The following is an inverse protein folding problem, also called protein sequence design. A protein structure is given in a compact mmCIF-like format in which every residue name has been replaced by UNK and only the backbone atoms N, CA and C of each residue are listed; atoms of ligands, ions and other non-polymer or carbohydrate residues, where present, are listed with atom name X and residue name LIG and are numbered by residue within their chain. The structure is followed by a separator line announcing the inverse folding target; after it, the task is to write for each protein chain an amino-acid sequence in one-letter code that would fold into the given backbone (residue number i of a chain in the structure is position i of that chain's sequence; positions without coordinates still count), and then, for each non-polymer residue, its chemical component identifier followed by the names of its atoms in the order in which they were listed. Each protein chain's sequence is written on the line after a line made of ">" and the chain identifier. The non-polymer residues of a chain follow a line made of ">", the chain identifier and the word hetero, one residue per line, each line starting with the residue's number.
data_IF_249691646048
#
_entry.id   IF_249691646048
#
_cell.length_a   1.000
_cell.length_b   1.000
_cell.length_c   1.000
_cell.angle_alpha   90.00
_cell.angle_beta   90.00
_cell.angle_gamma   90.00
#
_symmetry.space_group_name_H-M   'P 1'
#
loop_
_entity.id
_entity.type
_entity.pdbx_description
1 polymer ?
#
# COMPACT_ATOMS: atom_id res chain seq x y z
N UNK A 1 -16.36 -5.96 15.32
CA UNK A 1 -16.80 -6.27 14.06
C UNK A 1 -17.55 -4.84 14.04
N UNK A 2 -18.13 -4.09 12.72
CA UNK A 2 -18.64 -2.66 12.12
C UNK A 2 -19.52 -3.27 10.90
N UNK A 3 -20.74 -2.39 11.28
CA UNK A 3 -22.01 -1.94 10.87
C UNK A 3 -22.28 -0.97 9.64
N UNK A 4 -22.53 -1.02 8.78
CA UNK A 4 -23.13 0.47 7.99
C UNK A 4 -24.32 0.35 6.93
N UNK A 5 -25.13 1.66 7.09
CA UNK A 5 -26.08 1.73 6.30
C UNK A 5 -27.58 1.93 7.08
N UNK A 6 -28.67 1.94 6.63
CA UNK A 6 -29.71 2.63 6.93
C UNK A 6 -30.34 2.04 8.01
N UNK A 7 -29.90 0.56 8.17
CA UNK A 7 -30.83 -0.52 9.00
C UNK A 7 -29.53 -1.31 10.36
N UNK A 8 -28.41 -0.42 9.98
CA UNK A 8 -27.43 -0.59 11.43
C UNK A 8 -27.23 -0.31 12.35
N UNK A 9 -28.67 0.57 12.90
CA UNK A 9 -29.06 1.26 14.19
C UNK A 9 -30.17 0.17 14.90
N UNK A 10 -30.91 -0.05 13.82
CA UNK A 10 -32.47 -1.29 13.93
C UNK A 10 -31.90 -2.49 14.09
N UNK A 11 -31.04 -3.00 13.33
CA UNK A 11 -30.37 -4.62 13.65
C UNK A 11 -29.43 -4.44 15.17
N UNK A 12 -29.06 -3.52 15.51
CA UNK A 12 -27.90 -3.48 17.00
C UNK A 12 -29.53 -3.69 18.38
N UNK A 13 -30.57 -2.59 17.67
CA UNK A 13 -31.47 -2.62 18.70
C UNK A 13 -32.25 -3.85 18.71
N UNK A 14 -32.04 -4.49 17.78
CA UNK A 14 -33.11 -6.53 17.30
C UNK A 14 -32.27 -7.13 18.28
N UNK A 15 -30.84 -7.10 17.99
CA UNK A 15 -29.91 -8.21 18.56
C UNK A 15 -29.39 -7.95 20.26
N UNK A 16 -29.80 -6.84 20.41
CA UNK A 16 -29.59 -6.32 21.78
C UNK A 16 -30.53 -6.32 22.55
N UNK A 17 -31.75 -6.82 22.26
CA UNK A 17 -33.02 -6.51 22.92
C UNK A 17 -33.00 -5.14 23.96
N UNK A 18 -32.51 -3.76 23.38
CA UNK A 18 -32.30 -3.00 24.02
C UNK A 18 -32.79 -1.54 23.03
N UNK A 19 -33.61 -1.13 23.49
CA UNK A 19 -34.41 -0.02 22.40
C UNK A 19 -33.28 1.21 22.26
N UNK A 20 -33.48 1.70 21.11
CA UNK A 20 -32.56 2.55 20.45
C UNK A 20 -31.98 3.69 21.40
N UNK A 21 -32.84 4.12 22.58
CA UNK A 21 -32.43 5.54 23.25
C UNK A 21 -31.03 4.81 24.35
N UNK A 22 -30.84 3.48 24.54
CA UNK A 22 -29.76 2.99 25.24
C UNK A 22 -28.36 3.25 24.68
N UNK A 23 -28.24 3.67 23.42
CA UNK A 23 -27.24 3.46 22.75
C UNK A 23 -27.02 5.45 22.45
N UNK A 24 -26.62 5.97 23.24
CA UNK A 24 -26.07 7.44 22.88
C UNK A 24 -25.38 7.78 22.03
N UNK A 25 -25.51 8.59 21.27
CA UNK A 25 -24.15 8.81 20.08
C UNK A 25 -22.52 9.11 20.54
N UNK A 26 -21.93 8.21 20.25
CA UNK A 26 -20.26 7.91 20.27
C UNK A 26 -20.19 7.41 21.70
N UNK A 27 -20.87 6.68 22.20
CA UNK A 27 -21.11 6.60 23.32
C UNK A 27 -20.21 4.72 23.81
N UNK A 28 -19.56 4.68 24.39
CA UNK A 28 -18.89 2.79 24.41
C UNK A 28 -20.03 2.61 25.26
N UNK A 29 -20.72 1.26 25.34
CA UNK A 29 -22.05 1.20 25.84
C UNK A 29 -22.00 -0.49 25.88
N UNK A 30 -22.05 -0.92 27.79
CA UNK A 30 -21.80 -2.18 27.33
C UNK A 30 -22.99 -2.99 27.01
N UNK A 31 -23.07 -4.20 26.36
CA UNK A 31 -24.10 -4.53 25.82
C UNK A 31 -24.22 -5.99 25.57
N UNK A 32 -24.94 -6.61 25.67
CA UNK A 32 -25.07 -8.16 25.28
C UNK A 32 -25.88 -8.27 24.07
N UNK A 33 -25.01 -9.94 23.38
CA UNK A 33 -25.74 -9.92 22.01
C UNK A 33 -26.11 -11.14 22.50
N UNK A 34 -27.55 -11.30 21.92
CA UNK A 34 -28.18 -12.26 21.92
C UNK A 34 -28.50 -13.38 20.57
N UNK A 35 -28.61 -14.78 21.04
CA UNK A 35 -28.78 -15.63 19.52
C UNK A 35 -30.11 -15.40 19.03
N UNK A 36 -30.99 -16.52 17.87
CA UNK A 36 -32.21 -16.29 17.81
C UNK A 36 -32.89 -17.46 19.08
N UNK A 37 -32.30 -17.80 19.55
CA UNK A 37 -32.90 -18.83 20.94
C UNK A 37 -33.04 -17.89 22.14
N UNK A 38 -32.35 -16.84 22.20
CA UNK A 38 -32.38 -16.03 22.97
C UNK A 38 -31.27 -16.01 24.51
N UNK A 39 -30.47 -16.63 23.78
CA UNK A 39 -29.01 -17.09 24.89
C UNK A 39 -28.02 -15.78 24.43
N UNK A 40 -27.34 -15.52 25.34
CA UNK A 40 -26.42 -14.56 25.56
C UNK A 40 -25.30 -15.41 24.59
N UNK A 41 -25.07 -14.88 23.44
CA UNK A 41 -23.54 -15.19 22.46
C UNK A 41 -22.14 -14.52 23.67
N UNK A 42 -22.73 -13.51 23.39
CA UNK A 42 -21.47 -12.41 24.15
C UNK A 42 -21.92 -10.52 24.96
N UNK A 43 -21.25 -10.68 25.67
CA UNK A 43 -21.33 -9.17 26.44
C UNK A 43 -20.24 -8.40 25.63
N UNK A 44 -20.52 -7.07 24.55
CA UNK A 44 -19.69 -6.55 24.09
C UNK A 44 -19.29 -4.88 24.11
N UNK A 45 -18.55 -4.25 23.95
CA UNK A 45 -18.29 -2.65 23.84
C UNK A 45 -19.40 -2.14 22.60
N UNK A 46 -19.97 -1.46 22.39
CA UNK A 46 -20.91 -1.39 21.13
C UNK A 46 -20.51 0.17 21.20
N UNK A 47 -20.82 0.82 20.53
CA UNK A 47 -20.64 2.13 19.89
C UNK A 47 -21.35 2.61 18.83
N UNK A 48 -22.30 3.34 18.58
CA UNK A 48 -23.33 3.90 17.81
C UNK A 48 -22.56 5.34 16.82
N UNK A 49 -22.75 5.61 15.71
CA UNK A 49 -22.14 7.07 14.87
C UNK A 49 -23.03 6.96 13.98
N UNK A 50 -24.03 8.05 14.65
CA UNK A 50 -25.45 8.34 13.63
C UNK A 50 -24.25 9.10 12.46
N UNK A 51 -25.47 9.30 10.74
CA UNK A 51 -25.17 9.83 10.07
C UNK A 51 -25.11 11.73 10.33
N UNK A 52 -24.64 12.43 9.76
CA UNK A 52 -23.80 12.14 8.36
C UNK A 52 -22.21 11.82 9.44
N UNK A 53 -22.29 11.75 10.75
CA UNK A 53 -21.02 12.37 11.60
C UNK A 53 -20.35 10.78 11.98
N UNK A 54 -19.98 9.89 10.72
CA UNK A 54 -19.83 8.60 10.72
C UNK A 54 -18.54 8.07 9.80
N UNK A 55 -17.65 7.34 9.93
CA UNK A 55 -16.72 6.85 8.69
C UNK A 55 -17.61 6.93 7.54
N UNK A 56 -18.28 6.09 7.32
CA UNK A 56 -19.22 6.35 5.79
C UNK A 56 -20.05 7.13 5.54
N UNK A 57 -20.92 8.34 6.47
CA UNK A 57 -21.41 9.00 6.37
C UNK A 57 -22.69 8.42 6.50
N UNK A 58 -22.80 7.17 6.39
CA UNK A 58 -24.24 6.82 7.52
C UNK A 58 -24.38 6.58 8.55
N UNK A 59 -25.03 5.57 9.36
CA UNK A 59 -25.18 5.46 10.26
C UNK A 59 -24.28 4.13 10.63
N UNK A 60 -23.65 4.05 11.63
CA UNK A 60 -22.15 3.22 11.63
C UNK A 60 -22.61 2.68 13.23
N UNK A 61 -22.34 1.10 13.46
CA UNK A 61 -22.09 0.51 14.45
C UNK A 61 -21.13 -0.20 14.79
N UNK A 62 -20.24 0.29 16.18
CA UNK A 62 -18.90 -0.40 16.02
C UNK A 62 -19.52 -1.43 17.21
N UNK A 63 -18.92 -2.91 17.11
CA UNK A 63 -19.17 -3.70 18.28
C UNK A 63 -18.05 -4.11 18.26
N UNK A 64 -17.27 -4.31 19.78
CA UNK A 64 -15.88 -5.04 19.42
C UNK A 64 -16.21 -6.14 20.98
N UNK A 65 -15.98 -6.97 20.00
CA UNK A 65 -16.56 -8.55 21.15
C UNK A 65 -15.37 -8.83 21.63
N UNK A 66 -15.35 -10.60 22.37
CA UNK A 66 -14.49 -10.97 22.18
C UNK A 66 -13.52 -12.11 21.40
N UNK A 67 -12.19 -11.95 20.84
CA UNK A 67 -11.67 -11.80 19.68
C UNK A 67 -11.93 -13.84 19.41
N UNK A 68 -12.21 -14.15 19.64
CA UNK A 68 -12.54 -15.60 19.59
C UNK A 68 -13.75 -15.86 18.54
N UNK A 69 -12.60 -16.82 17.20
CA UNK A 69 -13.40 -16.80 16.02
C UNK A 69 -14.86 -17.43 16.26
N UNK A 70 -15.00 -18.48 17.23
CA UNK A 70 -16.62 -19.22 17.51
C UNK A 70 -17.43 -17.51 17.71
N UNK A 71 -16.94 -17.25 18.89
CA UNK A 71 -17.96 -15.68 18.93
C UNK A 71 -18.03 -14.75 18.29
N UNK A 72 -17.11 -14.51 16.95
CA UNK A 72 -17.26 -13.05 16.03
C UNK A 72 -17.78 -14.20 15.22
N UNK A 73 -17.77 -15.66 14.65
CA UNK A 73 -18.92 -16.09 13.44
C UNK A 73 -20.20 -15.80 14.10
N UNK A 74 -20.60 -16.65 15.11
CA UNK A 74 -22.19 -16.44 15.71
C UNK A 74 -22.31 -15.21 16.21
N UNK A 75 -22.20 -14.14 16.23
CA UNK A 75 -22.17 -12.80 16.39
C UNK A 75 -22.44 -12.41 14.83
N UNK A 76 -21.89 -12.44 13.77
CA UNK A 76 -22.16 -12.60 12.38
C UNK A 76 -22.65 -12.63 11.64
N UNK A 77 -23.38 -14.15 11.89
CA UNK A 77 -24.49 -15.10 11.49
C UNK A 77 -25.93 -14.42 12.01
N UNK A 78 -26.07 -13.74 12.92
CA UNK A 78 -27.23 -13.09 13.76
C UNK A 78 -27.62 -11.84 12.81
N UNK A 79 -26.77 -11.35 12.76
CA UNK A 79 -26.43 -10.01 11.70
C UNK A 79 -27.26 -10.20 10.43
N UNK A 80 -26.74 -11.42 9.36
CA UNK A 80 -26.58 -11.91 8.43
C UNK A 80 -28.24 -12.34 8.46
N UNK A 81 -28.76 -13.10 9.37
CA UNK A 81 -29.99 -13.92 9.10
C UNK A 81 -31.51 -12.66 9.34
N UNK A 82 -30.98 -11.08 10.04
CA UNK A 82 -31.72 -9.85 10.34
C UNK A 82 -31.49 -9.27 8.61
N UNK A 83 -31.04 -9.76 7.95
CA UNK A 83 -30.77 -8.89 6.50
C UNK A 83 -29.48 -8.14 5.95
N UNK A 84 -28.50 -8.04 7.00
CA UNK A 84 -27.51 -7.48 6.44
C UNK A 84 -26.47 -8.46 5.53
N UNK A 85 -25.74 -8.05 4.92
CA UNK A 85 -25.19 -8.57 4.13
C UNK A 85 -23.48 -8.78 4.45
N UNK A 86 -22.52 -9.15 3.64
CA UNK A 86 -20.94 -8.93 4.20
C UNK A 86 -20.86 -7.67 3.28
N UNK A 87 -19.74 -6.95 3.93
CA UNK A 87 -19.11 -6.08 3.10
C UNK A 87 -18.12 -6.29 2.31
N UNK A 88 -18.34 -5.96 0.82
CA UNK A 88 -17.18 -6.23 -0.68
C UNK A 88 -16.06 -5.63 -0.23
N UNK A 89 -14.87 -6.18 -0.42
CA UNK A 89 -13.20 -5.30 -0.15
C UNK A 89 -13.46 -3.88 -0.44
N UNK A 90 -13.22 -3.44 0.63
CA UNK A 90 -12.97 -2.10 0.37
C UNK A 90 -14.48 -0.83 0.64
N UNK A 91 -15.05 -1.77 0.88
CA UNK A 91 -16.55 -1.60 0.65
C UNK A 91 -17.08 -0.12 1.91
N UNK A 92 -16.46 0.22 2.91
CA UNK A 92 -16.51 1.06 3.79
C UNK A 92 -15.83 2.25 2.94
N UNK A 93 -15.02 2.17 3.00
CA UNK A 93 -13.95 3.28 2.44
C UNK A 93 -14.52 3.93 1.12
N UNK A 94 -15.24 3.06 -0.07
CA UNK A 94 -16.35 3.14 -1.06
C UNK A 94 -17.44 4.13 -0.79
N UNK A 95 -18.06 3.74 0.29
CA UNK A 95 -18.99 4.53 0.62
C UNK A 95 -18.76 5.55 1.19
N UNK A 96 -17.89 5.82 2.03
CA UNK A 96 -17.44 7.15 2.58
C UNK A 96 -16.80 8.34 1.23
N UNK A 97 -16.26 7.52 -0.02
CA UNK A 97 -16.20 8.20 -0.99
C UNK A 97 -17.56 8.68 -1.68
N UNK A 98 -18.29 7.59 -1.91
CA UNK A 98 -19.85 8.30 -2.60
C UNK A 98 -20.39 9.22 -2.01
N UNK A 99 -20.40 9.06 -0.54
CA UNK A 99 -21.21 10.22 0.51
C UNK A 99 -20.60 11.47 0.23
N UNK A 100 -19.32 11.66 -0.48
CA UNK A 100 -18.30 12.70 -0.31
C UNK A 100 -17.71 13.26 0.74
N UNK A 101 -17.77 12.42 1.55
CA UNK A 101 -16.31 12.34 3.08
C UNK A 101 -15.57 12.21 2.84
N UNK A 102 -15.10 11.78 1.87
CA UNK A 102 -13.77 11.25 1.32
C UNK A 102 -13.48 11.64 -0.15
N UNK A 103 -12.35 12.31 -0.53
CA UNK A 103 -12.35 12.46 -2.13
C UNK A 103 -11.61 10.77 -2.38
N UNK A 104 -11.57 10.84 -4.12
CA UNK A 104 -10.67 9.40 -4.23
C UNK A 104 -9.26 9.14 -4.09
N UNK A 105 -8.47 10.63 -4.08
CA UNK A 105 -7.12 10.73 -3.21
C UNK A 105 -6.95 10.05 -1.75
N UNK A 106 -7.90 10.32 -1.00
CA UNK A 106 -7.92 10.19 0.79
C UNK A 106 -8.03 8.74 0.41
N UNK A 107 -9.46 8.41 -0.44
CA UNK A 107 -9.89 6.94 -0.78
C UNK A 107 -8.95 6.08 -0.96
N UNK A 108 -8.02 6.17 -2.06
CA UNK A 108 -6.83 5.33 -2.17
C UNK A 108 -5.92 5.42 -1.21
N UNK A 109 -5.48 6.71 -0.23
CA UNK A 109 -4.67 6.52 0.48
C UNK A 109 -5.09 5.94 1.98
N UNK A 110 -6.08 5.41 2.13
CA UNK A 110 -6.35 4.39 3.21
C UNK A 110 -6.33 3.25 3.43
N UNK A 111 -6.15 2.52 2.01
CA UNK A 111 -5.15 1.58 1.78
C UNK A 111 -3.85 1.57 2.20
N UNK A 112 -3.30 2.42 1.60
CA UNK A 112 -1.70 2.70 1.30
C UNK A 112 -1.45 3.08 3.03
N UNK A 113 -2.38 3.08 3.56
CA UNK A 113 -1.57 3.91 5.38
C UNK A 113 -1.73 2.46 5.74
N UNK A 114 -3.06 1.72 5.72
CA UNK A 114 -2.80 0.33 6.09
C UNK A 114 -1.87 -0.59 5.87
N UNK A 115 -1.38 -0.41 4.84
CA UNK A 115 -0.58 -1.51 3.80
C UNK A 115 1.29 -0.85 4.47
N UNK A 116 1.19 0.14 4.55
CA UNK A 116 2.60 1.02 4.87
C UNK A 116 3.60 0.23 5.71
N UNK A 117 4.64 0.05 5.02
CA UNK A 117 5.60 -0.99 5.62
C UNK A 117 6.72 -0.19 6.23
N UNK A 118 6.96 1.02 5.99
CA UNK A 118 8.12 2.21 6.85
C UNK A 118 7.09 3.40 7.10
N UNK A 119 8.06 4.00 8.15
CA UNK A 119 8.07 5.31 8.68
C UNK A 119 7.37 5.92 7.41
N UNK A 120 8.37 6.04 6.92
CA UNK A 120 8.39 7.34 5.42
C UNK A 120 7.06 6.72 4.78
N UNK A 121 7.13 5.89 4.75
CA UNK A 121 5.55 5.03 3.99
C UNK A 121 4.26 6.17 4.31
N UNK A 122 4.54 5.57 5.81
CA UNK A 122 3.28 6.18 6.65
C UNK A 122 3.12 7.90 6.91
N UNK A 123 4.32 8.36 6.90
CA UNK A 123 4.33 9.53 6.42
C UNK A 123 3.47 10.40 5.05
N UNK A 124 4.21 9.56 3.79
CA UNK A 124 3.35 9.93 2.84
C UNK A 124 2.18 9.61 2.86
N UNK A 125 2.02 8.60 3.19
CA UNK A 125 1.18 8.70 2.76
C UNK A 125 -0.42 9.37 3.77
N UNK A 126 0.22 9.59 4.85
CA UNK A 126 -0.53 10.77 6.02
C UNK A 126 -0.60 12.46 5.18
N UNK A 127 0.15 12.53 4.32
CA UNK A 127 -0.07 13.95 3.70
C UNK A 127 -1.02 13.74 2.88
N UNK A 128 -1.28 12.94 2.00
CA UNK A 128 -2.07 12.68 0.96
C UNK A 128 -3.62 12.17 1.15
N UNK A 129 -3.59 11.74 2.47
CA UNK A 129 -4.96 11.41 3.69
C UNK A 129 -5.55 12.75 3.89
N UNK A 130 -4.43 13.43 4.40
CA UNK A 130 -4.79 15.05 4.92
C UNK A 130 -5.40 15.90 3.93
N UNK A 131 -5.58 15.27 2.59
CA UNK A 131 -6.25 16.25 1.54
C UNK A 131 -5.26 17.07 1.15
N UNK A 132 -3.46 17.04 1.42
CA UNK A 132 -2.52 18.07 0.64
C UNK A 132 -2.59 17.82 -0.98
N UNK A 133 -2.70 16.89 -1.56
CA UNK A 133 -2.45 16.50 -2.65
C UNK A 133 -4.37 17.01 -3.55
N UNK A 134 -4.94 16.48 -2.69
CA UNK A 134 -6.31 17.28 -3.45
C UNK A 134 -6.47 18.61 -3.51
N UNK A 135 -6.53 18.99 -2.43
CA UNK A 135 -6.40 20.82 -2.46
C UNK A 135 -5.46 21.58 -3.47
N UNK A 136 -4.24 21.23 -4.19
CA UNK A 136 -3.39 20.78 -4.68
C UNK A 136 -4.05 20.92 -6.32
N UNK A 137 -4.66 19.54 -6.65
CA UNK A 137 -5.42 19.34 -7.90
C UNK A 137 -6.11 20.60 -8.03
N UNK A 138 -7.50 20.30 -6.79
CA UNK A 138 -8.37 21.44 -7.09
C UNK A 138 -7.77 22.81 -7.55
N UNK A 139 -6.69 23.31 -6.61
CA UNK A 139 -6.15 24.86 -7.63
C UNK A 139 -6.22 24.50 -8.94
N UNK A 140 -4.84 23.48 -9.52
CA UNK A 140 -4.76 23.47 -10.81
C UNK A 140 -6.26 23.23 -11.89
N UNK A 141 -7.28 22.96 -10.96
CA UNK A 141 -8.79 22.29 -11.62
C UNK A 141 -9.17 23.96 -11.72
N UNK A 142 -9.64 24.53 -10.57
CA UNK A 142 -10.12 26.03 -10.79
C UNK A 142 -9.18 26.64 -11.19
N UNK A 143 -8.26 26.99 -11.69
CA UNK A 143 -7.30 27.43 -13.00
C UNK A 143 -7.97 27.02 -13.80
N UNK A 144 -7.48 26.04 -14.79
CA UNK A 144 -8.60 25.48 -15.90
C UNK A 144 -9.51 25.60 -16.21
N UNK A 145 -11.02 25.93 -15.17
CA UNK A 145 -11.97 26.29 -15.31
C UNK A 145 -12.21 27.86 -15.61
N UNK A 146 -11.26 28.54 -15.02
CA UNK A 146 -11.48 29.99 -15.14
C UNK A 146 -10.95 30.23 -16.29
N UNK A 147 -10.35 29.67 -16.87
CA UNK A 147 -9.28 29.39 -18.56
C UNK A 147 -10.39 29.32 -19.57
N UNK A 148 -10.91 28.33 -19.33
CA UNK A 148 -12.29 27.83 -19.70
C UNK A 148 -13.78 28.51 -20.63
N UNK A 149 -14.04 29.18 -18.92
CA UNK A 149 -14.80 29.85 -19.15
C UNK A 149 -14.80 31.49 -19.66
N UNK A 150 -13.56 32.12 -19.38
CA UNK A 150 -12.99 32.94 -20.29
C UNK A 150 -12.86 32.75 -21.91
N UNK A 151 -12.39 31.43 -22.17
CA UNK A 151 -12.14 31.33 -24.07
C UNK A 151 -14.10 31.23 -24.07
N UNK A 152 -14.57 30.63 -23.24
CA UNK A 152 -16.64 30.46 -23.68
C UNK A 152 -17.00 31.83 -24.11
N UNK A 153 -16.42 32.54 -22.70
CA UNK A 153 -16.81 34.31 -23.42
C UNK A 153 -16.45 34.89 -24.49
N UNK A 154 -15.49 34.37 -25.11
CA UNK A 154 -14.57 35.00 -25.83
C UNK A 154 -15.29 34.34 -27.42
N UNK A 155 -15.95 33.25 -27.39
CA UNK A 155 -16.40 32.98 -28.48
C UNK A 155 -17.66 33.08 -28.91
N UNK A 156 -18.56 34.05 -27.74
CA UNK A 156 -19.60 34.37 -27.53
C UNK A 156 -19.65 35.89 -28.11
N UNK A 157 -18.75 36.83 -28.41
CA UNK A 157 -18.19 37.79 -28.61
C UNK A 157 -18.08 38.43 -30.03
N UNK A 158 -17.88 39.56 -30.64
CA UNK A 158 -17.90 40.39 -31.83
C UNK A 158 -16.24 40.21 -31.66
N UNK A 159 -15.91 40.02 -32.62
CA UNK A 159 -13.97 40.51 -32.97
C UNK A 159 -14.01 41.83 -32.88
N UNK A 160 -15.06 43.13 -32.48
CA UNK A 160 -14.53 44.17 -32.27
C UNK A 160 -14.18 44.37 -30.99
N UNK A 161 -14.68 43.19 -29.80
CA UNK A 161 -14.83 43.39 -28.35
C UNK A 161 -13.40 42.41 -28.12
N UNK A 162 -12.37 41.79 -28.65
CA UNK A 162 -11.72 40.76 -28.36
C UNK A 162 -10.30 41.33 -27.68
N UNK A 163 -10.23 41.14 -26.73
CA UNK A 163 -9.10 41.49 -25.89
C UNK A 163 -8.38 40.44 -25.98
N UNK A 164 -6.62 41.51 -26.52
CA UNK A 164 -5.20 40.82 -26.46
C UNK A 164 -4.57 40.13 -25.22
N UNK A 165 -5.52 40.86 -24.27
CA UNK A 165 -4.72 40.58 -22.86
C UNK A 165 -5.15 39.25 -22.16
N UNK A 166 -5.99 38.70 -22.75
CA UNK A 166 -6.89 37.57 -22.09
C UNK A 166 -5.48 36.48 -22.80
N UNK A 167 -5.31 36.37 -23.81
CA UNK A 167 -4.44 35.56 -25.04
C UNK A 167 -3.71 35.19 -24.00
N UNK A 168 -2.84 36.69 -23.85
CA UNK A 168 -1.41 36.45 -22.99
C UNK A 168 -1.29 35.88 -21.38
N UNK A 169 -2.78 36.34 -20.77
CA UNK A 169 -2.84 35.93 -19.18
C UNK A 169 -2.93 34.37 -19.41
N UNK A 170 -3.85 33.76 -20.06
CA UNK A 170 -4.15 32.45 -20.51
C UNK A 170 -2.89 31.54 -20.76
N UNK A 171 -2.62 32.14 -21.60
CA UNK A 171 -1.20 31.38 -21.87
C UNK A 171 -0.07 31.26 -20.67
N UNK A 172 0.11 32.39 -20.20
CA UNK A 172 0.87 32.06 -19.25
C UNK A 172 0.51 31.10 -17.58
N UNK A 173 -1.18 31.87 -17.47
CA UNK A 173 -1.34 30.33 -17.09
C UNK A 173 -1.58 29.14 -17.17
N UNK A 174 -2.07 28.98 -18.64
CA UNK A 174 -1.40 27.03 -18.72
C UNK A 174 -0.04 26.74 -18.87
N UNK A 175 1.19 28.15 -18.87
CA UNK A 175 2.43 27.50 -18.78
C UNK A 175 2.79 27.29 -16.95
N UNK A 176 1.98 28.19 -15.81
CA UNK A 176 1.94 27.70 -14.59
C UNK A 176 1.54 26.26 -13.97
N UNK A 177 0.95 26.22 -14.98
CA UNK A 177 -0.08 24.83 -14.80
C UNK A 177 0.39 23.66 -15.05
N UNK A 178 0.89 23.69 -16.23
CA UNK A 178 2.08 23.03 -16.69
C UNK A 178 3.62 22.77 -16.29
N UNK A 179 4.24 23.58 -15.70
CA UNK A 179 5.63 23.70 -14.74
C UNK A 179 4.63 22.92 -13.39
N UNK A 180 3.85 23.05 -12.70
CA UNK A 180 3.15 22.24 -11.21
C UNK A 180 2.94 21.21 -11.79
N UNK A 181 2.65 20.29 -13.37
CA UNK A 181 2.30 19.18 -13.14
C UNK A 181 3.58 18.37 -13.13
N UNK A 182 5.06 18.86 -14.16
CA UNK A 182 6.16 18.28 -14.02
C UNK A 182 6.32 18.27 -12.65
N UNK A 183 6.34 19.43 -11.53
CA UNK A 183 6.74 18.86 -10.37
C UNK A 183 6.51 17.90 -9.64
N UNK A 184 4.95 17.35 -9.92
CA UNK A 184 4.41 16.69 -9.50
C UNK A 184 5.32 15.00 -10.05
N UNK A 185 5.42 15.18 -10.97
CA UNK A 185 5.92 14.21 -12.14
C UNK A 185 7.18 13.99 -11.58
N UNK A 186 8.22 14.87 -11.98
CA UNK A 186 9.65 14.36 -11.08
C UNK A 186 9.56 13.83 -9.60
N UNK A 187 8.98 13.62 -8.81
CA UNK A 187 8.95 12.68 -7.83
C UNK A 187 8.24 11.21 -7.53
N UNK A 188 7.57 10.99 -8.78
CA UNK A 188 6.37 10.02 -8.58
C UNK A 188 7.34 9.21 -8.64
N UNK A 189 8.84 8.21 -9.80
CA UNK A 189 9.14 7.46 -9.18
C UNK A 189 9.92 6.85 -7.97
N UNK A 190 10.26 7.82 -7.13
CA UNK A 190 11.27 7.67 -6.25
C UNK A 190 9.79 7.57 -4.76
N UNK A 191 8.40 8.28 -4.93
CA UNK A 191 7.93 7.90 -3.88
C UNK A 191 7.11 6.55 -4.26
N UNK A 192 6.79 6.08 -5.26
CA UNK A 192 6.23 4.70 -5.69
C UNK A 192 7.57 4.18 -4.90
N UNK A 193 8.58 4.01 -4.62
CA UNK A 193 9.34 2.84 -4.17
C UNK A 193 8.73 3.15 -2.53
N UNK A 194 9.01 3.92 -2.04
CA UNK A 194 8.41 4.45 -0.84
C UNK A 194 7.16 3.79 -0.13
N UNK A 195 6.03 4.07 -1.23
CA UNK A 195 4.70 3.14 -1.22
C UNK A 195 4.42 1.52 -1.41
N UNK A 196 5.28 1.50 -2.38
CA UNK A 196 4.66 0.01 -3.19
C UNK A 196 5.80 -1.04 -2.86
N UNK A 197 7.12 -0.31 -2.09
CA UNK A 197 8.41 -0.84 -1.98
C UNK A 197 8.85 -1.33 -3.32
N UNK A 198 10.15 -2.23 -3.28
CA UNK A 198 10.81 -2.49 -4.24
C UNK A 198 11.29 -3.73 -4.43
N UNK A 199 11.27 -4.61 -5.51
CA UNK A 199 11.44 -6.06 -5.20
C UNK A 199 12.82 -6.13 -6.06
N UNK A 200 13.89 -6.87 -5.18
CA UNK A 200 15.21 -6.97 -5.27
C UNK A 200 15.58 -8.95 -5.33
N UNK A 201 16.28 -9.06 -6.44
CA UNK A 201 16.34 -10.35 -6.32
C UNK A 201 18.07 -10.92 -6.27
N UNK A 202 17.76 -11.54 -5.72
CA UNK A 202 19.53 -11.91 -5.55
C UNK A 202 19.50 -13.24 -6.98
N UNK A 203 20.26 -13.37 -7.62
CA UNK A 203 20.88 -13.67 -8.77
C UNK A 203 22.48 -14.02 -8.46
N UNK A 204 23.06 -15.32 -9.47
CA UNK A 204 24.24 -16.01 -9.37
C UNK A 204 24.16 -17.43 -9.33
N UNK A 205 25.52 -17.87 -9.82
CA UNK A 205 26.11 -19.56 -10.16
C UNK A 205 26.03 -20.40 -8.64
N UNK A 206 25.63 -21.39 -8.70
CA UNK A 206 25.57 -22.12 -7.72
C UNK A 206 27.07 -21.96 -6.98
N UNK A 207 26.80 -22.24 -5.22
CA UNK A 207 27.75 -21.83 -4.70
C UNK A 207 28.56 -20.48 -4.50
N UNK A 208 28.48 -19.55 -5.11
CA UNK A 208 28.62 -18.08 -4.88
C UNK A 208 28.57 -17.26 -3.58
N UNK A 209 27.54 -17.74 -2.79
CA UNK A 209 27.48 -17.23 -1.53
C UNK A 209 26.01 -16.68 -1.59
N UNK A 210 24.82 -16.40 -2.27
CA UNK A 210 23.83 -16.15 -2.63
C UNK A 210 22.69 -16.08 -0.98
N UNK A 211 23.10 -17.19 -0.18
CA UNK A 211 21.87 -17.36 1.05
C UNK A 211 22.71 -17.02 1.90
N UNK A 212 23.95 -16.66 1.86
CA UNK A 212 24.98 -16.61 2.94
C UNK A 212 24.27 -14.51 2.73
N UNK A 213 24.64 -13.98 1.49
CA UNK A 213 24.39 -12.66 1.47
C UNK A 213 22.77 -12.23 1.61
N UNK A 214 22.21 -13.40 1.47
CA UNK A 214 20.74 -13.03 2.08
C UNK A 214 20.41 -13.05 3.13
N UNK A 215 21.24 -13.97 4.10
CA UNK A 215 20.91 -14.13 5.51
C UNK A 215 21.99 -12.73 6.04
N UNK A 216 22.61 -12.23 5.42
CA UNK A 216 23.82 -11.27 6.29
C UNK A 216 22.52 -9.84 6.41
N UNK A 217 21.91 -9.92 4.79
CA UNK A 217 20.83 -8.53 4.70
C UNK A 217 19.99 -8.63 5.39
N UNK A 218 19.32 -9.43 5.94
CA UNK A 218 18.07 -10.16 7.00
C UNK A 218 18.48 -9.69 8.09
N UNK A 219 19.48 -10.12 8.71
CA UNK A 219 20.29 -9.86 10.03
C UNK A 219 20.41 -8.15 10.23
N UNK A 220 20.62 -7.89 9.27
CA UNK A 220 20.91 -6.35 9.72
C UNK A 220 19.79 -5.18 10.07
N UNK A 221 18.51 -5.62 9.39
CA UNK A 221 17.38 -4.44 9.17
C UNK A 221 16.28 -5.24 9.40
N UNK A 222 15.41 -6.56 10.45
CA UNK A 222 14.51 -6.69 10.46
C UNK A 222 13.30 -5.61 10.60
N UNK A 223 12.75 -5.32 9.14
CA UNK A 223 11.09 -4.55 9.58
C UNK A 223 10.22 -6.00 10.55
N UNK A 224 9.55 -4.70 11.20
CA UNK A 224 8.45 -5.30 12.29
C UNK A 224 7.25 -6.19 11.54
N UNK A 225 7.81 -7.71 11.36
CA UNK A 225 6.89 -8.70 10.64
C UNK A 225 5.91 -8.98 11.56
N UNK A 226 4.68 -8.46 10.63
CA UNK A 226 3.40 -9.29 11.57
C UNK A 226 3.63 -10.33 11.37
N UNK A 227 3.71 -11.51 12.55
CA UNK A 227 3.24 -12.66 12.65
C UNK A 227 1.80 -12.48 12.21
N UNK A 228 1.32 -13.29 11.22
CA UNK A 228 0.19 -13.69 10.47
C UNK A 228 0.50 -15.21 10.95
N UNK A 229 -0.05 -16.06 11.47
CA UNK A 229 -0.01 -17.34 10.89
C UNK A 229 -0.76 -17.80 9.87
N UNK A 230 -0.18 -18.43 9.18
CA UNK A 230 -1.00 -19.23 7.81
C UNK A 230 -0.59 -18.91 6.30
N UNK A 231 0.55 -18.22 6.20
CA UNK A 231 1.23 -18.69 5.07
C UNK A 231 2.07 -19.75 4.76
N UNK A 232 1.80 -21.19 4.75
CA UNK A 232 2.79 -22.07 4.49
C UNK A 232 3.62 -21.81 3.46
N UNK A 233 5.13 -21.85 3.51
CA UNK A 233 6.28 -22.40 3.32
C UNK A 233 5.93 -22.68 1.60
N UNK A 234 6.18 -21.59 0.96
CA UNK A 234 7.51 -21.88 -0.62
C UNK A 234 7.61 -20.68 -0.51
N UNK A 235 8.78 -20.53 -0.73
CA UNK A 235 10.03 -19.69 -1.45
C UNK A 235 10.35 -18.17 -0.54
N UNK A 236 11.63 -18.48 -0.25
CA UNK A 236 12.17 -17.32 1.20
C UNK A 236 12.20 -16.09 0.50
N UNK A 237 10.55 -15.43 0.39
CA UNK A 237 10.62 -13.85 0.10
C UNK A 237 10.51 -13.45 1.80
N UNK A 238 11.66 -12.50 1.55
CA UNK A 238 12.14 -12.07 3.24
C UNK A 238 11.15 -10.19 2.83
N UNK A 239 10.48 -9.58 3.80
CA UNK A 239 10.39 -8.25 3.61
C UNK A 239 11.49 -7.19 4.56
N UNK A 240 11.75 -6.22 4.02
CA UNK A 240 13.07 -5.78 5.29
C UNK A 240 13.05 -4.22 4.45
N UNK A 241 13.63 -3.52 5.55
CA UNK A 241 13.33 -1.87 5.24
C UNK A 241 14.42 -1.30 4.78
N UNK A 242 14.98 -0.38 3.87
CA UNK A 242 16.54 -0.09 3.54
C UNK A 242 16.07 1.85 3.00
N UNK A 243 16.83 2.26 4.16
CA UNK A 243 16.67 3.76 4.26
C UNK A 243 15.78 4.25 3.89
N UNK A 244 14.03 3.74 4.69
CA UNK A 244 12.54 3.56 4.79
C UNK A 244 11.79 3.53 3.52
N UNK A 245 13.02 2.81 2.54
CA UNK A 245 11.96 1.78 1.20
C UNK A 245 11.58 0.93 2.11
N UNK A 246 10.55 -0.30 1.69
CA UNK A 246 10.53 -1.72 1.67
C UNK A 246 10.85 -2.14 0.92
N UNK A 247 11.47 -3.39 1.31
CA UNK A 247 12.16 -4.17 0.44
C UNK A 247 11.60 -5.27 0.26
N UNK A 248 11.44 -6.19 -1.07
CA UNK A 248 10.88 -7.22 -0.88
C UNK A 248 11.98 -8.14 -1.44
N UNK A 249 12.83 -9.42 -1.10
CA UNK A 249 14.32 -9.74 -1.11
C UNK A 249 13.64 -11.30 -1.82
N UNK A 250 14.43 -11.56 -2.52
CA UNK A 250 13.99 -13.06 -3.29
C UNK A 250 15.30 -13.92 -3.73
N UNK A 251 15.50 -14.84 -2.80
CA UNK A 251 16.71 -15.33 -3.29
C UNK A 251 16.24 -16.55 -4.53
N UNK A 252 17.27 -16.64 -5.56
CA UNK A 252 16.98 -17.30 -6.72
C UNK A 252 17.24 -18.56 -6.31
N UNK A 253 18.53 -18.84 -5.65
CA UNK A 253 19.19 -20.58 -5.08
C UNK A 253 17.68 -21.23 -4.54
N UNK A 254 17.15 -20.85 -4.24
CA UNK A 254 15.86 -21.66 -3.38
C UNK A 254 14.99 -21.55 -4.10
N UNK A 255 14.87 -20.88 -5.37
CA UNK A 255 13.96 -21.34 -6.32
C UNK A 255 14.33 -22.77 -7.16
N UNK A 256 15.26 -23.03 -6.99
CA UNK A 256 15.55 -24.29 -8.47
C UNK A 256 16.06 -25.31 -7.23
N UNK A 257 16.18 -25.62 -5.82
CA UNK A 257 16.13 -26.69 -5.17
C UNK A 257 14.93 -27.56 -4.41
N UNK A 258 13.24 -27.33 -5.22
CA UNK A 258 12.30 -27.81 -4.76
C UNK A 258 12.36 -28.90 -6.13
N UNK A 259 12.33 -29.89 -5.79
CA UNK A 259 12.16 -31.32 -6.75
C UNK A 259 11.22 -32.04 -6.66
N UNK A 260 10.51 -31.65 -7.89
CA UNK A 260 9.97 -32.59 -8.79
C UNK A 260 8.54 -32.49 -9.56
N UNK A 261 8.09 -32.05 -10.66
CA UNK A 261 7.10 -32.11 -11.28
C UNK A 261 6.60 -30.85 -11.79
N UNK A 262 7.40 -29.71 -11.05
CA UNK A 262 7.38 -28.00 -10.39
C UNK A 262 8.41 -27.65 -11.51
N UNK A 263 9.42 -27.72 -11.88
CA UNK A 263 10.52 -27.76 -12.46
C UNK A 263 10.26 -26.65 -14.17
N UNK A 264 9.13 -26.47 -14.73
CA UNK A 264 8.82 -25.81 -15.64
C UNK A 264 7.92 -24.33 -14.99
N UNK A 265 7.04 -24.71 -14.26
CA UNK A 265 6.66 -23.38 -13.21
C UNK A 265 7.68 -22.79 -12.23
N UNK A 266 8.79 -23.53 -11.60
CA UNK A 266 9.39 -23.01 -10.60
C UNK A 266 10.53 -21.84 -11.49
N UNK A 267 10.93 -22.89 -12.60
CA UNK A 267 12.27 -21.61 -13.37
C UNK A 267 11.11 -20.72 -14.87
N UNK A 268 9.97 -20.59 -14.71
CA UNK A 268 9.16 -19.54 -15.38
C UNK A 268 9.04 -18.77 -14.59
N UNK A 269 9.07 -18.68 -12.94
CA UNK A 269 8.50 -18.27 -11.89
C UNK A 269 9.97 -17.29 -11.71
N UNK A 270 10.68 -18.19 -11.30
CA UNK A 270 12.36 -17.45 -11.41
C UNK A 270 12.75 -16.48 -12.55
N UNK A 271 12.31 -16.91 -13.56
CA UNK A 271 12.59 -15.89 -14.75
C UNK A 271 11.73 -14.47 -14.71
N UNK A 272 10.38 -15.26 -14.56
CA UNK A 272 9.06 -14.17 -14.30
C UNK A 272 9.53 -12.70 -12.73
N UNK A 273 10.07 -13.33 -11.84
CA UNK A 273 10.61 -12.49 -10.68
C UNK A 273 11.77 -11.57 -11.18
N UNK A 274 12.99 -12.11 -11.79
CA UNK A 274 14.10 -11.50 -12.02
C UNK A 274 13.14 -10.80 -13.53
N UNK A 275 12.57 -11.01 -14.23
CA UNK A 275 12.13 -10.07 -15.21
C UNK A 275 11.23 -8.99 -14.73
N UNK A 276 10.74 -8.91 -13.37
CA UNK A 276 9.73 -8.10 -12.90
C UNK A 276 10.28 -7.53 -11.46
N UNK A 277 11.60 -7.66 -11.29
CA UNK A 277 12.52 -6.86 -10.56
C UNK A 277 12.65 -5.66 -10.45
N UNK A 278 12.81 -4.40 -9.36
CA UNK A 278 12.98 -3.20 -9.75
C UNK A 278 15.00 -2.84 -9.42
N UNK A 279 15.04 -4.10 -9.08
CA UNK A 279 17.26 -4.24 -8.90
C UNK A 279 17.32 -5.78 -8.77
N UNK A 280 17.96 -6.28 -9.62
CA UNK A 280 19.56 -7.82 -9.68
C UNK A 280 20.38 -7.32 -8.85
N UNK A 281 20.76 -8.12 -7.89
CA UNK A 281 21.83 -8.35 -7.21
C UNK A 281 22.87 -9.79 -7.88
N UNK A 282 23.33 -9.34 -8.87
CA UNK A 282 24.65 -10.48 -9.12
C UNK A 282 25.67 -10.42 -8.76
N UNK A 283 25.48 -11.99 -7.80
CA UNK A 283 26.27 -12.75 -7.17
C UNK A 283 27.53 -13.08 -7.86
N UNK A 284 28.98 -12.89 -7.63
CA UNK A 284 29.61 -13.80 -8.39
C UNK A 284 31.20 -14.20 -7.56
N UNK A 285 31.65 -15.25 -7.82
CA UNK A 285 33.23 -15.55 -6.73
C UNK A 285 34.38 -15.01 -7.83
N UNK A 286 34.58 -14.44 -9.27
CA UNK A 286 34.89 -14.31 -9.63
C UNK A 286 34.94 -13.26 -10.50
N UNK A 287 35.81 -12.59 -10.83
CA UNK A 287 35.79 -11.05 -11.97
C UNK A 287 35.06 -11.52 -13.41
N UNK A 288 34.48 -11.35 -13.74
CA UNK A 288 33.87 -11.63 -15.34
C UNK A 288 33.77 -10.19 -15.95
N UNK A 289 33.89 -9.88 -17.47
CA UNK A 289 33.57 -8.75 -18.11
C UNK A 289 32.18 -8.71 -18.08
N UNK A 290 31.79 -7.35 -17.59
CA UNK A 290 30.02 -7.19 -17.50
C UNK A 290 29.87 -5.98 -18.19
N UNK A 291 28.67 -6.09 -18.98
CA UNK A 291 27.89 -5.13 -19.84
C UNK A 291 27.05 -4.42 -18.44
N UNK A 292 27.27 -2.89 -18.28
CA UNK A 292 26.75 -2.20 -16.80
C UNK A 292 25.25 -2.11 -17.42
N UNK A 293 24.25 -2.43 -16.57
CA UNK A 293 23.00 -2.46 -16.88
C UNK A 293 22.31 -1.59 -16.03
N UNK A 294 21.49 -0.76 -15.99
CA UNK A 294 21.03 0.24 -15.20
C UNK A 294 20.10 0.20 -14.12
N UNK A 295 19.86 -1.44 -13.91
CA UNK A 295 19.19 -1.87 -12.86
C UNK A 295 19.64 -3.06 -12.08
N UNK A 296 21.22 -3.31 -12.16
CA UNK A 296 21.73 -4.57 -11.62
C UNK A 296 23.34 -4.23 -11.07
N UNK A 297 23.43 -4.49 -9.53
CA UNK A 297 24.33 -4.19 -8.71
C UNK A 297 25.19 -5.86 -8.98
N UNK A 298 26.29 -5.38 -8.88
CA UNK A 298 27.25 -6.55 -9.77
C UNK A 298 27.65 -6.91 -8.46
N UNK A 299 28.32 -7.96 -8.07
CA UNK A 299 28.71 -8.13 -6.39
C UNK A 299 29.85 -9.31 -6.39
N UNK A 300 31.20 -8.61 -6.15
CA UNK A 300 32.00 -9.92 -5.48
C UNK A 300 32.05 -10.02 -4.61
N UNK A 301 31.96 -11.56 -4.04
CA UNK A 301 31.48 -12.41 -3.15
C UNK A 301 32.98 -12.75 -2.64
N UNK A 302 32.79 -13.03 -1.52
CA UNK A 302 34.01 -14.26 -0.92
C UNK A 302 35.72 -13.30 -0.61
N UNK A 303 35.21 -12.08 -0.48
CA UNK A 303 36.61 -10.51 -0.76
C UNK A 303 37.63 -11.22 0.38
N UNK A 304 36.93 -11.90 1.30
CA UNK A 304 37.98 -12.92 2.60
C UNK A 304 39.10 -13.77 1.91
N UNK A 305 38.53 -14.08 0.83
CA UNK A 305 39.28 -15.37 -0.01
C UNK A 305 40.07 -15.17 -0.76
N UNK A 306 40.17 -14.04 -1.50
CA UNK A 306 40.67 -13.17 -2.50
C UNK A 306 41.73 -12.78 -2.20
N UNK A 307 42.69 -12.39 -3.20
CA UNK A 307 43.91 -11.39 -2.62
C UNK A 307 43.49 -10.72 -3.48
N UNK A 308 43.76 -9.09 -3.22
CA UNK A 308 43.38 -7.69 -3.37
C UNK A 308 44.04 -7.52 -4.40
N UNK A 309 45.20 -7.83 -4.54
CA UNK A 309 45.99 -7.16 -5.37
C UNK A 309 46.03 -8.29 -7.01
N UNK A 310 45.25 -9.01 -6.97
CA UNK A 310 44.76 -10.49 -8.62
C UNK A 310 43.48 -9.69 -8.83
N UNK A 311 43.03 -8.61 -8.44
CA UNK A 311 41.61 -8.00 -8.57
C UNK A 311 42.09 -6.95 -9.67
N UNK A 312 40.83 -6.62 -10.51
CA UNK A 312 41.62 -5.71 -11.50
C UNK A 312 41.25 -4.01 -11.23
N UNK A 313 42.18 -3.52 -11.02
CA UNK A 313 42.03 -1.90 -10.06
C UNK A 313 40.95 -1.27 -10.89
N UNK A 314 40.14 -1.69 -12.25
CA UNK A 314 39.17 -1.06 -13.02
C UNK A 314 38.13 -2.04 -12.99
N UNK A 315 37.36 -1.64 -11.32
CA UNK A 315 35.97 -2.28 -11.36
C UNK A 315 35.12 -1.69 -11.13
N UNK A 316 34.75 -0.62 -11.61
CA UNK A 316 33.72 0.63 -12.08
C UNK A 316 32.44 -0.13 -12.14
N UNK A 317 32.39 -1.45 -11.97
CA UNK A 317 30.63 -2.18 -11.73
C UNK A 317 30.57 -3.04 -10.55
N UNK A 318 31.87 -3.39 -9.86
CA UNK A 318 31.45 -4.25 -9.07
C UNK A 318 31.49 -4.04 -7.67
N UNK A 319 30.61 -4.03 -6.89
CA UNK A 319 30.56 -4.07 -4.78
C UNK A 319 31.18 -5.31 -4.44
N UNK A 320 32.57 -5.03 -3.82
CA UNK A 320 33.44 -6.27 -3.48
C UNK A 320 33.07 -6.35 -1.92
N UNK A 321 32.65 -8.08 -1.95
CA UNK A 321 32.60 -7.42 -0.13
C UNK A 321 32.46 -9.21 0.92
N UNK A 322 32.23 -9.39 1.80
CA UNK A 322 32.57 -11.05 2.33
C UNK A 322 31.18 -11.35 3.06
N UNK A 323 30.50 -11.55 2.03
CA UNK A 323 28.90 -11.47 2.88
C UNK A 323 28.93 -12.99 4.40
N UNK A 324 29.63 -13.90 4.52
CA UNK A 324 30.36 -14.20 5.49
C UNK A 324 30.49 -13.57 6.67
N UNK A 325 31.56 -12.28 6.64
CA UNK A 325 31.51 -11.63 7.68
C UNK A 325 30.79 -10.16 8.00
N UNK A 326 29.94 -10.02 7.69
CA UNK A 326 29.16 -8.97 7.66
C UNK A 326 29.29 -7.93 6.57
#
# INVERSE_FOLDING_TARGET
>A
MRLSGPIAFESLSSVSKRPVECFPPRVATLTPIFNNSGAIIDTCIVTFFPEPASYTAEDVVEISCHGNPIIVSSILSVFLEIGLRLADPGEFTKRSFLNGKLDLVQAESVAQRISSKSVRASELTNRAFSGDLSARLDSLRNDIISILSACEHGLDISEEDFNEDFNINSLLTINNISSKCKLFLEGFDENRYYISGARVVISGKPNVGKSTLFNALIGTDRAITSERPGTTRDYIETELTIKGVPVQLFDTAGLRESFDVVEQEGVRRALSVKKNCDLLLEVHDVVEYIEPTKRTIHILNKSDLHNMDDIPKDLSGYFIISAKNG
#
